data_IF_516460437751
#
_entry.id   IF_516460437751
#
_cell.length_a   1.000
_cell.length_b   1.000
_cell.length_c   1.000
_cell.angle_alpha   90.00
_cell.angle_beta   90.00
_cell.angle_gamma   90.00
#
_symmetry.space_group_name_H-M   'P 1'
#
loop_
_entity.id
_entity.type
_entity.pdbx_description
1 polymer ?
2 non-polymer ?
3 non-polymer ?
4 non-polymer ?
5 non-polymer ?
6 water ?
#
# COMPACT_ATOMS: atom_id res chain seq x y z
N UNK A 2 -1.00 -32.44 0.82
CA UNK A 2 -2.40 -32.00 1.16
C UNK A 2 -3.33 -31.81 -0.06
N UNK A 3 -4.63 -31.57 0.21
CA UNK A 3 -5.60 -31.21 -0.83
C UNK A 3 -6.24 -29.85 -0.51
N UNK A 4 -6.81 -29.23 -1.53
CA UNK A 4 -7.58 -28.03 -1.34
C UNK A 4 -8.89 -28.39 -0.63
N UNK A 5 -9.43 -27.49 0.22
CA UNK A 5 -10.66 -27.79 0.94
C UNK A 5 -11.82 -28.02 -0.03
N UNK A 6 -12.74 -28.88 0.35
CA UNK A 6 -13.88 -29.22 -0.50
C UNK A 6 -14.74 -28.00 -0.92
N UNK A 7 -14.96 -27.08 0.03
CA UNK A 7 -15.80 -25.90 -0.26
C UNK A 7 -15.16 -25.00 -1.31
N UNK A 8 -13.83 -24.94 -1.31
CA UNK A 8 -13.09 -24.21 -2.33
C UNK A 8 -13.21 -24.89 -3.68
N UNK A 9 -12.88 -26.18 -3.68
CA UNK A 9 -13.00 -27.02 -4.89
C UNK A 9 -14.43 -26.96 -5.47
N UNK A 10 -15.44 -26.83 -4.62
CA UNK A 10 -16.82 -26.79 -5.09
C UNK A 10 -17.12 -25.64 -6.05
N UNK A 11 -16.45 -24.53 -5.80
CA UNK A 11 -16.70 -23.25 -6.47
C UNK A 11 -15.65 -22.83 -7.48
N UNK A 12 -14.44 -23.43 -7.40
CA UNK A 12 -13.24 -22.98 -8.14
C UNK A 12 -12.46 -24.19 -8.61
N UNK A 13 -11.89 -24.05 -9.80
CA UNK A 13 -10.84 -24.95 -10.29
C UNK A 13 -9.47 -24.28 -10.11
N UNK A 14 -8.57 -24.95 -9.41
CA UNK A 14 -7.28 -24.38 -9.07
C UNK A 14 -6.27 -24.70 -10.15
N UNK A 15 -5.41 -23.72 -10.41
CA UNK A 15 -4.45 -23.82 -11.48
C UNK A 15 -3.06 -23.45 -10.97
N UNK A 16 -2.27 -22.84 -11.86
CA UNK A 16 -0.86 -22.57 -11.64
C UNK A 16 -0.59 -21.52 -10.58
N UNK A 17 0.65 -21.53 -10.11
CA UNK A 17 1.13 -20.58 -9.13
C UNK A 17 1.47 -19.29 -9.85
N UNK A 18 1.01 -18.18 -9.30
CA UNK A 18 1.29 -16.85 -9.81
C UNK A 18 2.44 -16.24 -9.03
N UNK A 19 2.52 -16.56 -7.75
CA UNK A 19 3.59 -16.08 -6.87
C UNK A 19 3.70 -16.82 -5.54
N UNK A 20 4.63 -16.36 -4.72
CA UNK A 20 4.88 -16.95 -3.39
C UNK A 20 5.18 -15.89 -2.32
N UNK A 21 4.37 -15.88 -1.25
CA UNK A 21 4.70 -15.17 -0.01
C UNK A 21 5.56 -16.05 0.90
N UNK A 22 5.81 -15.58 2.13
CA UNK A 22 6.74 -16.25 3.05
C UNK A 22 6.18 -17.57 3.57
N UNK A 24 2.90 -18.46 2.74
CA UNK A 24 2.32 -17.61 1.67
C UNK A 24 2.49 -18.11 0.25
N UNK A 25 1.48 -17.92 -0.57
CA UNK A 25 1.46 -18.37 -1.97
C UNK A 25 0.22 -17.83 -2.69
N UNK A 26 0.35 -17.48 -3.97
CA UNK A 26 -0.81 -17.06 -4.80
C UNK A 26 -1.02 -17.97 -6.02
N UNK A 27 -2.23 -18.51 -6.15
CA UNK A 27 -2.61 -19.39 -7.25
C UNK A 27 -3.61 -18.74 -8.20
N UNK A 28 -3.50 -19.09 -9.48
CA UNK A 28 -4.56 -18.83 -10.45
C UNK A 28 -5.69 -19.81 -10.20
N UNK A 29 -6.91 -19.33 -10.27
CA UNK A 29 -8.07 -20.20 -10.20
C UNK A 29 -9.12 -19.69 -11.16
N UNK A 30 -10.06 -20.56 -11.47
CA UNK A 30 -11.19 -20.20 -12.32
C UNK A 30 -12.45 -20.38 -11.51
N UNK A 31 -13.26 -19.35 -11.42
CA UNK A 31 -14.55 -19.47 -10.79
C UNK A 31 -15.47 -20.27 -11.69
N UNK A 32 -16.07 -21.35 -11.16
CA UNK A 32 -16.82 -22.30 -12.01
C UNK A 32 -18.05 -21.62 -12.61
N UNK A 33 -18.74 -20.82 -11.81
CA UNK A 33 -19.95 -20.15 -12.24
C UNK A 33 -19.76 -19.26 -13.48
N UNK A 34 -18.64 -18.55 -13.52
CA UNK A 34 -18.44 -17.54 -14.55
C UNK A 34 -17.36 -17.95 -15.59
N UNK A 35 -16.58 -18.97 -15.25
CA UNK A 35 -15.38 -19.37 -15.99
C UNK A 35 -14.32 -18.26 -16.07
N UNK A 36 -14.32 -17.36 -15.11
CA UNK A 36 -13.42 -16.24 -15.13
C UNK A 36 -12.30 -16.46 -14.12
N UNK A 37 -11.16 -15.84 -14.40
CA UNK A 37 -9.95 -16.02 -13.61
C UNK A 37 -10.01 -15.21 -12.37
N UNK A 38 -9.50 -15.78 -11.28
CA UNK A 38 -9.37 -15.10 -10.01
C UNK A 38 -7.99 -15.46 -9.44
N UNK A 39 -7.55 -14.71 -8.45
CA UNK A 39 -6.34 -15.04 -7.71
C UNK A 39 -6.77 -15.54 -6.35
N UNK A 40 -6.03 -16.54 -5.85
CA UNK A 40 -6.29 -17.11 -4.53
C UNK A 40 -5.01 -17.06 -3.71
N UNK A 41 -5.07 -16.29 -2.64
CA UNK A 41 -3.95 -16.17 -1.70
C UNK A 41 -4.13 -17.23 -0.60
N UNK A 42 -3.10 -18.03 -0.42
CA UNK A 42 -3.07 -19.04 0.62
C UNK A 42 -2.18 -18.52 1.76
N UNK A 43 -2.71 -18.54 2.97
CA UNK A 43 -1.98 -18.18 4.19
C UNK A 43 -1.99 -19.40 5.13
N UNK A 44 -0.82 -19.98 5.37
CA UNK A 44 -0.67 -21.08 6.31
C UNK A 44 -1.07 -20.64 7.71
N UNK A 45 -1.72 -21.52 8.47
CA UNK A 45 -2.16 -21.14 9.82
C UNK A 45 -1.04 -21.13 10.87
N UNK A 61 -4.97 -13.19 12.93
CA UNK A 61 -6.06 -12.25 12.75
C UNK A 61 -6.41 -12.08 11.26
N UNK A 62 -6.33 -13.17 10.52
CA UNK A 62 -6.67 -13.15 9.11
C UNK A 62 -8.15 -12.83 8.95
N UNK A 63 -9.00 -13.38 9.81
CA UNK A 63 -10.45 -13.21 9.66
C UNK A 63 -10.83 -11.75 9.90
N UNK A 64 -10.13 -11.05 10.78
CA UNK A 64 -10.41 -9.63 10.96
C UNK A 64 -9.74 -8.74 9.88
N UNK A 65 -8.61 -9.18 9.30
CA UNK A 65 -8.12 -8.56 8.07
C UNK A 65 -9.19 -8.64 7.00
N UNK A 66 -9.83 -9.79 6.89
CA UNK A 66 -10.93 -9.99 5.95
C UNK A 66 -12.09 -9.04 6.21
N UNK A 67 -12.43 -8.86 7.48
CA UNK A 67 -13.53 -7.98 7.83
C UNK A 67 -13.19 -6.54 7.49
N UNK A 68 -11.95 -6.14 7.72
CA UNK A 68 -11.49 -4.81 7.30
C UNK A 68 -11.64 -4.65 5.79
N UNK A 69 -11.14 -5.60 5.03
CA UNK A 69 -11.19 -5.45 3.58
C UNK A 69 -12.59 -5.58 2.96
N UNK A 70 -13.47 -6.35 3.61
CA UNK A 70 -14.86 -6.38 3.17
C UNK A 70 -15.58 -5.01 3.31
N UNK A 71 -15.14 -4.14 4.21
CA UNK A 71 -15.87 -2.89 4.41
C UNK A 71 -15.27 -1.70 3.65
N UNK A 72 -14.09 -1.90 3.08
CA UNK A 72 -13.42 -0.85 2.33
C UNK A 72 -13.85 -0.93 0.86
N UNK A 73 -14.04 0.23 0.23
CA UNK A 73 -14.52 0.29 -1.13
C UNK A 73 -13.81 1.42 -1.84
N UNK A 74 -12.68 1.07 -2.45
CA UNK A 74 -11.86 2.04 -3.19
C UNK A 74 -11.23 1.33 -4.37
N UNK A 75 -11.13 2.02 -5.51
CA UNK A 75 -10.58 1.32 -6.71
C UNK A 75 -9.09 0.94 -6.61
N UNK A 76 -8.39 1.53 -5.66
CA UNK A 76 -6.96 1.28 -5.45
C UNK A 76 -6.65 0.43 -4.23
N UNK A 77 -7.66 -0.28 -3.76
CA UNK A 77 -7.54 -1.21 -2.65
C UNK A 77 -8.17 -2.50 -3.10
N UNK A 78 -7.46 -3.58 -2.87
CA UNK A 78 -7.92 -4.90 -3.28
C UNK A 78 -9.23 -5.31 -2.62
N UNK A 79 -10.10 -5.97 -3.38
CA UNK A 79 -11.39 -6.44 -2.89
C UNK A 79 -11.37 -7.94 -2.72
N UNK A 80 -12.01 -8.41 -1.67
CA UNK A 80 -12.12 -9.83 -1.37
C UNK A 80 -13.40 -10.34 -2.03
N UNK A 81 -13.26 -11.40 -2.81
CA UNK A 81 -14.38 -12.05 -3.50
C UNK A 81 -14.89 -13.22 -2.70
N UNK A 82 -13.99 -13.90 -2.00
CA UNK A 82 -14.37 -15.04 -1.19
C UNK A 82 -13.31 -15.36 -0.17
N UNK A 83 -13.67 -16.20 0.78
CA UNK A 83 -12.79 -16.53 1.91
C UNK A 83 -13.14 -17.89 2.42
N UNK A 84 -12.13 -18.72 2.64
CA UNK A 84 -12.26 -20.05 3.18
C UNK A 84 -11.25 -20.23 4.29
N UNK A 85 -11.76 -20.59 5.46
CA UNK A 85 -10.98 -20.80 6.66
C UNK A 85 -10.96 -22.29 6.94
N UNK A 86 -9.91 -22.94 6.47
CA UNK A 86 -9.79 -24.39 6.54
C UNK A 86 -8.45 -24.78 7.19
N UNK A 87 -7.78 -25.81 6.68
CA UNK A 87 -6.42 -26.19 7.13
C UNK A 87 -5.50 -24.96 7.01
N UNK A 88 -5.65 -24.23 5.91
CA UNK A 88 -5.04 -22.95 5.72
C UNK A 88 -6.16 -21.95 5.44
N UNK A 89 -5.80 -20.68 5.32
CA UNK A 89 -6.74 -19.67 4.83
C UNK A 89 -6.60 -19.51 3.34
N UNK A 90 -7.73 -19.35 2.67
CA UNK A 90 -7.78 -19.09 1.24
C UNK A 90 -8.57 -17.81 1.07
N UNK A 91 -7.96 -16.83 0.42
CA UNK A 91 -8.59 -15.56 0.13
C UNK A 91 -8.66 -15.42 -1.36
N UNK A 92 -9.88 -15.29 -1.87
CA UNK A 92 -10.10 -15.13 -3.29
C UNK A 92 -10.21 -13.64 -3.62
N UNK A 93 -9.45 -13.20 -4.60
CA UNK A 93 -9.58 -11.84 -5.10
C UNK A 93 -9.49 -11.72 -6.60
N UNK A 94 -9.79 -10.50 -7.06
CA UNK A 94 -9.64 -10.11 -8.44
C UNK A 94 -8.20 -10.38 -8.85
N UNK A 95 -8.03 -10.87 -10.08
CA UNK A 95 -6.73 -11.11 -10.66
C UNK A 95 -6.03 -9.77 -10.96
N UNK A 96 -4.75 -9.70 -10.68
CA UNK A 96 -3.99 -8.50 -10.93
C UNK A 96 -2.82 -8.97 -11.75
N UNK A 97 -3.04 -9.02 -13.06
CA UNK A 97 -2.16 -9.68 -13.99
C UNK A 97 -0.81 -9.06 -14.15
N UNK A 98 -0.69 -7.80 -13.76
CA UNK A 98 0.58 -7.11 -13.75
C UNK A 98 1.53 -7.57 -12.66
N UNK A 99 1.00 -8.21 -11.63
CA UNK A 99 1.83 -8.70 -10.53
C UNK A 99 2.20 -7.60 -9.55
N UNK A 100 3.27 -7.84 -8.80
CA UNK A 100 3.74 -6.91 -7.76
C UNK A 100 4.57 -5.81 -8.36
N UNK A 101 4.47 -4.61 -7.78
CA UNK A 101 5.36 -3.49 -8.12
C UNK A 101 6.83 -3.86 -7.88
N UNK A 102 7.06 -4.70 -6.86
CA UNK A 102 8.39 -5.18 -6.53
C UNK A 102 9.20 -5.58 -7.79
N UNK A 103 8.57 -6.38 -8.64
CA UNK A 103 9.21 -6.89 -9.84
C UNK A 103 9.53 -5.81 -10.87
N UNK A 104 8.89 -4.65 -10.80
CA UNK A 104 9.22 -3.53 -11.69
C UNK A 104 10.42 -2.70 -11.22
N UNK A 105 10.81 -2.86 -9.96
CA UNK A 105 11.87 -2.01 -9.37
C UNK A 105 13.07 -2.77 -8.89
N UNK A 106 13.02 -4.08 -8.99
CA UNK A 106 14.07 -4.94 -8.52
C UNK A 106 15.25 -4.90 -9.53
N UNK A 107 16.47 -5.12 -9.04
CA UNK A 107 17.67 -5.09 -9.89
C UNK A 107 17.99 -3.72 -10.49
N UNK A 108 17.71 -2.67 -9.71
CA UNK A 108 17.93 -1.28 -10.15
C UNK A 108 17.16 -0.89 -11.41
N UNK A 109 16.11 -1.65 -11.73
CA UNK A 109 15.26 -1.25 -12.82
C UNK A 109 14.55 0.00 -12.36
N UNK A 110 14.26 0.88 -13.30
CA UNK A 110 13.43 2.01 -12.92
C UNK A 110 12.44 2.43 -13.98
N UNK A 111 11.31 2.85 -13.45
CA UNK A 111 10.16 3.28 -14.17
C UNK A 111 10.38 4.72 -14.64
N UNK A 112 9.74 5.10 -15.74
CA UNK A 112 9.77 6.49 -16.18
C UNK A 112 9.15 7.30 -15.06
N UNK A 113 9.62 8.52 -14.88
CA UNK A 113 9.05 9.44 -13.89
C UNK A 113 7.52 9.56 -14.04
N UNK A 114 7.03 9.65 -15.28
CA UNK A 114 5.57 9.66 -15.56
C UNK A 114 4.81 8.46 -14.96
N UNK A 115 5.40 7.27 -15.08
CA UNK A 115 4.78 6.05 -14.59
C UNK A 115 4.82 6.06 -13.05
N UNK A 116 5.93 6.51 -12.48
CA UNK A 116 6.02 6.73 -11.04
C UNK A 116 4.90 7.61 -10.50
N UNK A 117 4.60 8.70 -11.22
CA UNK A 117 3.63 9.65 -10.77
C UNK A 117 2.22 9.04 -10.79
N UNK A 118 1.92 8.28 -11.84
CA UNK A 118 0.62 7.62 -12.02
C UNK A 118 0.40 6.63 -10.91
N UNK A 119 1.37 5.76 -10.71
CA UNK A 119 1.31 4.80 -9.62
C UNK A 119 1.22 5.46 -8.26
N UNK A 120 2.12 6.40 -8.01
CA UNK A 120 2.14 7.06 -6.70
C UNK A 120 0.87 7.82 -6.35
N UNK A 121 0.32 8.52 -7.33
CA UNK A 121 -0.98 9.17 -7.16
C UNK A 121 -1.99 8.19 -6.62
N UNK A 122 -2.01 7.01 -7.20
CA UNK A 122 -3.01 6.01 -6.79
C UNK A 122 -2.75 5.47 -5.40
N UNK A 123 -1.48 5.25 -5.07
CA UNK A 123 -1.08 4.89 -3.71
C UNK A 123 -1.55 5.93 -2.71
N UNK A 124 -1.34 7.21 -3.02
CA UNK A 124 -1.80 8.29 -2.14
C UNK A 124 -3.31 8.29 -1.96
N UNK A 125 -4.05 8.16 -3.07
CA UNK A 125 -5.52 8.05 -2.98
C UNK A 125 -5.95 6.89 -2.08
N UNK A 126 -5.33 5.73 -2.26
CA UNK A 126 -5.63 4.54 -1.44
C UNK A 126 -5.35 4.81 0.02
N UNK A 127 -4.16 5.31 0.32
CA UNK A 127 -3.76 5.47 1.70
C UNK A 127 -4.60 6.59 2.32
N UNK A 128 -4.83 7.67 1.60
CA UNK A 128 -5.73 8.73 2.07
C UNK A 128 -7.08 8.18 2.48
N UNK A 129 -7.62 7.28 1.67
CA UNK A 129 -8.92 6.68 1.93
C UNK A 129 -8.84 5.82 3.18
N UNK A 130 -7.74 5.07 3.33
CA UNK A 130 -7.54 4.29 4.57
C UNK A 130 -7.60 5.18 5.76
N UNK A 131 -6.81 6.24 5.74
CA UNK A 131 -6.68 7.11 6.93
C UNK A 131 -7.97 7.83 7.23
N UNK A 132 -8.70 8.25 6.19
CA UNK A 132 -10.05 8.80 6.39
C UNK A 132 -10.97 7.83 7.06
N UNK A 133 -10.81 6.54 6.76
CA UNK A 133 -11.63 5.51 7.33
C UNK A 133 -11.06 4.90 8.61
N UNK A 134 -10.05 5.53 9.20
CA UNK A 134 -9.53 5.08 10.51
C UNK A 134 -8.69 3.81 10.45
N UNK A 135 -8.07 3.56 9.31
CA UNK A 135 -7.25 2.41 9.13
C UNK A 135 -5.80 2.83 8.80
N UNK A 136 -4.83 2.23 9.48
CA UNK A 136 -3.41 2.40 9.11
C UNK A 136 -2.92 1.06 8.54
N UNK A 137 -2.22 1.08 7.42
CA UNK A 137 -1.78 -0.17 6.74
C UNK A 137 -0.60 -0.84 7.47
N UNK A 138 0.44 -0.05 7.67
CA UNK A 138 1.64 -0.42 8.42
C UNK A 138 2.63 -1.35 7.75
N UNK A 139 2.40 -1.75 6.50
CA UNK A 139 3.34 -2.60 5.81
C UNK A 139 3.35 -2.23 4.33
N UNK A 140 3.36 -0.94 4.04
CA UNK A 140 3.36 -0.51 2.66
C UNK A 140 4.75 -0.77 2.13
N UNK A 141 4.81 -1.51 1.02
CA UNK A 141 6.06 -1.80 0.31
C UNK A 141 5.76 -2.30 -1.09
N UNK A 142 6.79 -2.30 -1.97
CA UNK A 142 6.50 -2.68 -3.36
C UNK A 142 5.87 -4.06 -3.51
N UNK A 143 6.15 -4.95 -2.57
CA UNK A 143 5.56 -6.29 -2.61
C UNK A 143 4.02 -6.27 -2.45
N UNK A 144 3.51 -5.21 -1.81
CA UNK A 144 2.09 -5.11 -1.46
C UNK A 144 1.34 -4.10 -2.33
N UNK A 145 1.95 -3.75 -3.45
CA UNK A 145 1.31 -2.98 -4.50
C UNK A 145 1.19 -3.87 -5.75
N UNK A 146 -0.05 -4.10 -6.19
CA UNK A 146 -0.36 -4.98 -7.33
C UNK A 146 -0.77 -4.13 -8.52
N UNK A 147 -0.36 -4.56 -9.72
CA UNK A 147 -0.64 -3.87 -10.96
C UNK A 147 -1.72 -4.64 -11.73
N UNK A 148 -2.71 -3.91 -12.24
CA UNK A 148 -3.87 -4.55 -12.88
C UNK A 148 -3.55 -5.21 -14.20
N UNK A 149 -2.48 -4.78 -14.84
CA UNK A 149 -2.17 -5.28 -16.15
C UNK A 149 -0.67 -5.20 -16.40
N UNK A 150 -0.25 -5.78 -17.51
CA UNK A 150 1.15 -5.75 -17.90
C UNK A 150 1.51 -4.49 -18.69
N UNK A 151 0.51 -3.65 -19.00
CA UNK A 151 0.76 -2.31 -19.58
C UNK A 151 1.36 -1.42 -18.49
N UNK A 152 2.19 -0.48 -18.90
CA UNK A 152 2.77 0.46 -17.97
C UNK A 152 1.73 1.37 -17.34
N UNK A 153 0.81 1.87 -18.16
CA UNK A 153 -0.29 2.70 -17.68
C UNK A 153 -1.36 1.76 -17.22
N UNK A 154 -1.43 1.54 -15.91
CA UNK A 154 -2.44 0.64 -15.37
C UNK A 154 -2.91 1.08 -14.00
N UNK A 155 -3.94 0.42 -13.50
CA UNK A 155 -4.39 0.67 -12.14
C UNK A 155 -3.56 -0.15 -11.18
N UNK A 156 -3.34 0.40 -10.00
CA UNK A 156 -2.68 -0.31 -8.96
C UNK A 156 -3.63 -0.47 -7.77
N UNK A 157 -3.40 -1.53 -7.00
CA UNK A 157 -4.16 -1.77 -5.79
C UNK A 157 -3.23 -2.20 -4.67
N UNK A 158 -3.47 -1.65 -3.51
CA UNK A 158 -2.72 -2.00 -2.33
C UNK A 158 -3.36 -3.22 -1.75
N UNK A 159 -2.52 -4.14 -1.31
CA UNK A 159 -2.94 -5.37 -0.68
C UNK A 159 -2.21 -5.64 0.65
N UNK A 160 -2.51 -6.79 1.25
CA UNK A 160 -1.93 -7.27 2.50
C UNK A 160 -2.16 -6.36 3.69
N UNK A 161 -3.30 -6.58 4.33
CA UNK A 161 -3.66 -5.85 5.53
C UNK A 161 -3.37 -6.62 6.82
N UNK A 162 -2.43 -7.57 6.75
CA UNK A 162 -2.03 -8.40 7.88
C UNK A 162 -1.46 -7.63 9.06
N UNK A 163 -0.92 -6.44 8.82
CA UNK A 163 -0.35 -5.64 9.93
C UNK A 163 -1.20 -4.42 10.22
N UNK A 164 -2.37 -4.30 9.59
CA UNK A 164 -3.14 -3.08 9.67
C UNK A 164 -3.68 -2.87 11.08
N UNK A 165 -4.00 -1.63 11.39
CA UNK A 165 -4.64 -1.36 12.65
C UNK A 165 -5.77 -0.36 12.51
N UNK A 166 -6.81 -0.58 13.31
CA UNK A 166 -8.01 0.22 13.27
C UNK A 166 -7.90 1.26 14.37
N UNK A 167 -7.96 2.53 13.98
CA UNK A 167 -7.95 3.63 14.92
C UNK A 167 -9.31 3.75 15.57
N UNK A 168 -9.34 4.20 16.81
CA UNK A 168 -10.59 4.44 17.53
C UNK A 168 -10.24 5.06 18.87
N UNK A 169 -11.20 5.09 19.80
CA UNK A 169 -10.98 5.76 21.06
C UNK A 169 -9.84 5.08 21.79
N UNK A 170 -8.84 5.86 22.18
CA UNK A 170 -7.68 5.30 22.82
C UNK A 170 -7.83 5.23 24.34
N UNK A 171 -6.96 4.43 24.93
CA UNK A 171 -6.84 4.39 26.39
C UNK A 171 -6.48 5.76 26.88
N UNK A 172 -5.56 6.41 26.16
CA UNK A 172 -5.14 7.76 26.48
C UNK A 172 -6.35 8.69 26.60
N UNK A 173 -7.20 8.70 25.59
CA UNK A 173 -8.36 9.58 25.60
C UNK A 173 -9.21 9.30 26.81
N UNK A 174 -9.40 8.02 27.13
CA UNK A 174 -10.18 7.65 28.32
C UNK A 174 -9.47 8.15 29.60
N UNK A 175 -8.15 8.02 29.65
CA UNK A 175 -7.37 8.49 30.81
C UNK A 175 -7.55 10.00 30.97
N UNK A 176 -7.42 10.76 29.90
CA UNK A 176 -7.54 12.21 29.99
C UNK A 176 -8.91 12.72 30.42
N UNK A 177 -9.91 11.85 30.49
CA UNK A 177 -11.23 12.32 30.93
C UNK A 177 -11.32 12.61 32.41
N UNK A 178 -10.51 11.89 33.21
CA UNK A 178 -10.42 12.11 34.65
C UNK A 178 -9.33 13.07 35.08
N UNK A 179 -9.05 13.10 36.38
CA UNK A 179 -8.04 13.96 37.01
C UNK A 179 -6.78 13.11 37.23
N UNK A 180 -5.59 13.66 36.88
CA UNK A 180 -4.38 12.82 36.87
C UNK A 180 -3.67 12.69 38.21
N UNK A 181 -4.43 12.73 39.30
CA UNK A 181 -3.87 12.61 40.62
C UNK A 181 -2.85 11.45 40.75
N UNK A 182 -3.19 10.31 40.13
CA UNK A 182 -2.44 9.05 40.31
C UNK A 182 -1.74 8.62 39.05
N UNK A 183 -1.82 9.46 38.03
CA UNK A 183 -1.30 9.18 36.69
C UNK A 183 0.18 9.52 36.49
N UNK A 184 0.87 8.58 35.85
CA UNK A 184 2.30 8.61 35.60
C UNK A 184 2.70 9.70 34.59
N UNK A 185 3.83 10.39 34.83
CA UNK A 185 4.22 11.49 33.97
C UNK A 185 4.40 11.09 32.50
N UNK A 186 4.85 9.85 32.25
CA UNK A 186 5.08 9.41 30.90
C UNK A 186 3.78 9.32 30.09
N UNK A 187 2.65 9.15 30.77
CA UNK A 187 1.38 9.11 30.05
C UNK A 187 1.05 10.54 29.58
N UNK A 188 1.27 11.50 30.48
CA UNK A 188 1.04 12.91 30.16
C UNK A 188 1.97 13.38 29.07
N UNK A 189 3.25 12.99 29.14
CA UNK A 189 4.22 13.27 28.07
C UNK A 189 3.82 12.71 26.72
N UNK A 190 3.27 11.48 26.66
CA UNK A 190 2.79 10.90 25.41
C UNK A 190 1.68 11.66 24.69
N UNK A 191 0.99 12.56 25.39
CA UNK A 191 -0.06 13.35 24.76
C UNK A 191 0.45 14.22 23.61
N UNK A 192 1.69 14.71 23.68
CA UNK A 192 2.21 15.59 22.63
C UNK A 192 2.26 14.94 21.25
N UNK A 193 2.47 13.63 21.23
CA UNK A 193 2.72 12.90 20.01
C UNK A 193 1.67 11.87 19.68
N UNK A 194 0.67 11.66 20.54
CA UNK A 194 -0.37 10.68 20.26
C UNK A 194 -1.15 11.03 19.00
N UNK A 195 -1.71 10.02 18.33
CA UNK A 195 -2.63 10.27 17.24
C UNK A 195 -1.93 10.55 15.90
N UNK A 196 -0.63 10.29 15.83
CA UNK A 196 0.13 10.39 14.58
C UNK A 196 0.66 9.07 14.03
N UNK A 197 0.04 7.97 14.44
CA UNK A 197 0.49 6.64 14.03
C UNK A 197 0.31 6.45 12.52
N UNK A 198 -0.66 7.15 11.91
CA UNK A 198 -0.89 7.07 10.48
C UNK A 198 0.34 7.58 9.69
N UNK A 199 1.13 8.47 10.31
CA UNK A 199 2.31 9.00 9.63
C UNK A 199 3.33 7.92 9.24
N UNK A 200 3.30 6.73 9.87
CA UNK A 200 4.21 5.64 9.47
C UNK A 200 3.97 5.22 8.02
N UNK A 201 2.71 5.32 7.57
CA UNK A 201 2.36 4.99 6.17
C UNK A 201 2.91 6.00 5.20
N UNK A 202 2.90 7.28 5.60
CA UNK A 202 3.48 8.31 4.80
C UNK A 202 4.96 8.20 4.64
N UNK A 203 5.65 7.75 5.69
CA UNK A 203 7.09 7.43 5.59
C UNK A 203 7.37 6.34 4.55
N UNK A 204 6.71 5.21 4.71
CA UNK A 204 6.82 4.10 3.75
C UNK A 204 6.56 4.46 2.30
N UNK A 205 5.53 5.27 2.09
CA UNK A 205 5.21 5.79 0.76
C UNK A 205 6.40 6.59 0.26
N UNK A 206 6.98 7.42 1.12
CA UNK A 206 8.21 8.13 0.81
C UNK A 206 9.33 7.24 0.33
N UNK A 207 9.53 6.13 1.03
CA UNK A 207 10.53 5.12 0.67
C UNK A 207 10.18 4.44 -0.65
N UNK A 208 8.90 4.07 -0.83
CA UNK A 208 8.44 3.53 -2.11
C UNK A 208 8.69 4.49 -3.28
N UNK A 209 8.29 5.74 -3.13
CA UNK A 209 8.52 6.72 -4.19
C UNK A 209 9.99 6.88 -4.52
N UNK A 210 10.82 7.00 -3.49
CA UNK A 210 12.26 7.04 -3.64
C UNK A 210 12.77 5.90 -4.53
N UNK A 211 12.37 4.68 -4.20
CA UNK A 211 12.77 3.50 -4.93
C UNK A 211 12.27 3.51 -6.37
N UNK A 212 10.99 3.87 -6.57
CA UNK A 212 10.43 3.95 -7.91
C UNK A 212 11.21 4.94 -8.80
N UNK A 213 11.53 6.12 -8.27
CA UNK A 213 12.15 7.18 -9.06
C UNK A 213 13.59 6.93 -9.39
N UNK A 214 14.28 6.24 -8.51
CA UNK A 214 15.75 6.08 -8.54
C UNK A 214 16.22 4.65 -8.84
N UNK A 215 15.34 3.67 -8.64
CA UNK A 215 15.72 2.24 -8.72
C UNK A 215 16.62 1.70 -7.61
N UNK A 216 16.82 2.45 -6.53
CA UNK A 216 17.59 1.96 -5.37
C UNK A 216 16.98 2.46 -4.03
N UNK A 217 17.21 1.71 -2.92
CA UNK A 217 16.59 2.09 -1.62
C UNK A 217 17.31 3.24 -0.92
N UNK A 218 16.54 4.16 -0.28
CA UNK A 218 17.17 5.30 0.41
C UNK A 218 18.05 4.88 1.58
N UNK A 219 17.68 3.81 2.26
CA UNK A 219 18.35 3.38 3.45
C UNK A 219 18.70 1.92 3.24
N UNK A 220 19.97 1.59 3.28
CA UNK A 220 20.38 0.21 3.10
C UNK A 220 21.81 0.08 3.57
N UNK A 221 22.23 -1.13 3.90
CA UNK A 221 23.60 -1.36 4.38
C UNK A 221 24.64 -1.56 3.25
N UNK A 222 24.23 -1.31 2.00
CA UNK A 222 25.12 -1.48 0.86
C UNK A 222 26.18 -0.39 0.84
N UNK A 223 27.44 -0.81 0.83
CA UNK A 223 28.59 0.10 0.75
C UNK A 223 28.46 1.32 1.67
N UNK A 224 28.20 1.04 2.95
CA UNK A 224 28.21 2.07 4.00
C UNK A 224 28.60 1.46 5.35
N UNK A 225 29.15 2.31 6.20
CA UNK A 225 29.50 1.92 7.56
C UNK A 225 28.46 2.39 8.59
N UNK A 226 27.52 3.25 8.19
CA UNK A 226 26.44 3.68 9.10
C UNK A 226 25.35 2.60 9.13
N UNK A 227 24.92 2.27 10.33
CA UNK A 227 23.94 1.25 10.53
C UNK A 227 22.63 1.70 9.86
N UNK A 228 21.87 0.74 9.37
CA UNK A 228 20.55 1.02 8.81
C UNK A 228 19.69 1.85 9.79
N UNK A 229 19.72 1.46 11.05
CA UNK A 229 18.96 2.18 12.06
C UNK A 229 19.36 3.63 12.21
N UNK A 230 20.67 3.90 12.18
CA UNK A 230 21.15 5.27 12.31
C UNK A 230 20.82 6.07 11.05
N UNK A 231 20.86 5.41 9.89
CA UNK A 231 20.46 6.04 8.62
C UNK A 231 19.02 6.51 8.71
N UNK A 232 18.15 5.62 9.19
CA UNK A 232 16.74 5.91 9.24
C UNK A 232 16.42 6.98 10.30
N UNK A 233 16.89 6.79 11.54
CA UNK A 233 16.56 7.75 12.60
C UNK A 233 17.15 9.15 12.36
N UNK A 234 18.27 9.24 11.66
CA UNK A 234 18.84 10.55 11.33
C UNK A 234 18.11 11.15 10.09
N UNK A 235 17.39 10.32 9.35
CA UNK A 235 16.79 10.70 8.08
C UNK A 235 17.76 10.93 6.93
N UNK A 236 18.98 10.42 7.07
CA UNK A 236 20.00 10.68 6.09
C UNK A 236 20.04 9.61 4.99
N UNK A 237 19.18 9.77 3.99
CA UNK A 237 19.09 8.85 2.86
C UNK A 237 20.34 8.92 1.97
N UNK A 238 20.56 7.84 1.24
CA UNK A 238 21.69 7.71 0.31
C UNK A 238 21.34 8.41 -0.96
N UNK A 239 21.89 9.62 -1.14
CA UNK A 239 21.70 10.37 -2.37
C UNK A 239 22.84 10.22 -3.37
N UNK A 240 22.57 9.57 -4.51
CA UNK A 240 23.55 9.42 -5.59
C UNK A 240 23.15 10.34 -6.78
N UNK A 241 23.87 11.47 -6.94
CA UNK A 241 23.32 12.47 -7.88
C UNK A 241 23.15 11.99 -9.32
N UNK A 242 24.03 11.09 -9.77
CA UNK A 242 24.01 10.67 -11.18
C UNK A 242 22.74 9.92 -11.49
N UNK A 243 22.36 9.05 -10.58
CA UNK A 243 21.07 8.35 -10.68
C UNK A 243 19.92 9.38 -10.68
N UNK A 244 19.98 10.39 -9.82
CA UNK A 244 18.88 11.36 -9.73
C UNK A 244 18.85 12.50 -10.79
N UNK A 245 19.93 12.68 -11.55
CA UNK A 245 20.09 13.84 -12.46
C UNK A 245 18.89 13.93 -13.38
N UNK A 246 18.49 12.76 -13.87
CA UNK A 246 17.38 12.64 -14.78
C UNK A 246 15.99 12.81 -14.16
N UNK A 247 15.89 12.88 -12.82
CA UNK A 247 14.59 12.99 -12.13
C UNK A 247 14.31 14.45 -11.86
N UNK A 248 13.07 14.88 -12.00
CA UNK A 248 12.70 16.24 -11.68
C UNK A 248 13.02 16.65 -10.23
N UNK A 249 13.17 17.96 -10.03
CA UNK A 249 13.31 18.56 -8.72
C UNK A 249 12.01 18.47 -7.92
N UNK A 250 10.85 18.56 -8.60
CA UNK A 250 9.54 18.50 -7.93
C UNK A 250 9.29 17.11 -7.31
N UNK A 251 9.66 16.05 -8.04
CA UNK A 251 9.57 14.67 -7.58
C UNK A 251 10.42 14.46 -6.33
N UNK A 252 11.67 14.94 -6.38
CA UNK A 252 12.56 14.80 -5.25
C UNK A 252 12.12 15.65 -4.08
N UNK A 253 11.56 16.82 -4.35
CA UNK A 253 11.01 17.65 -3.27
C UNK A 253 9.95 16.92 -2.46
N UNK A 254 9.06 16.19 -3.13
CA UNK A 254 7.98 15.44 -2.43
C UNK A 254 8.60 14.33 -1.61
N UNK A 255 9.53 13.61 -2.21
CA UNK A 255 10.27 12.56 -1.50
C UNK A 255 10.77 13.10 -0.19
N UNK A 256 11.42 14.27 -0.23
CA UNK A 256 12.02 14.89 0.96
C UNK A 256 11.00 15.30 2.03
N UNK A 257 9.78 15.64 1.63
CA UNK A 257 8.73 16.04 2.58
C UNK A 257 8.04 14.84 3.25
N UNK A 258 8.19 13.68 2.63
CA UNK A 258 7.67 12.40 3.16
C UNK A 258 8.71 11.70 4.04
N UNK A 259 9.98 11.91 3.74
CA UNK A 259 11.05 11.26 4.53
C UNK A 259 11.53 12.23 5.58
N UNK A 260 10.59 12.75 6.35
CA UNK A 260 10.80 13.70 7.40
C UNK A 260 10.71 12.87 8.67
N UNK A 261 11.73 12.99 9.49
CA UNK A 261 11.89 12.16 10.67
C UNK A 261 10.84 12.45 11.73
N UNK A 262 10.52 13.72 11.95
CA UNK A 262 9.46 14.07 12.90
C UNK A 262 8.08 13.77 12.29
N UNK A 263 7.33 12.81 12.88
CA UNK A 263 6.05 12.39 12.35
C UNK A 263 5.00 13.47 12.34
N UNK A 264 5.08 14.48 13.22
CA UNK A 264 4.12 15.56 13.21
C UNK A 264 4.40 16.55 12.08
N UNK A 265 5.66 16.69 11.69
CA UNK A 265 6.04 17.55 10.56
C UNK A 265 5.88 16.86 9.17
N UNK A 266 6.00 15.56 9.15
CA UNK A 266 5.90 14.76 7.89
C UNK A 266 4.63 15.11 7.14
N UNK A 267 4.76 15.17 5.81
CA UNK A 267 3.59 15.30 4.94
C UNK A 267 2.57 14.23 5.21
N UNK A 268 1.31 14.66 5.28
CA UNK A 268 0.18 13.79 5.29
C UNK A 268 -0.15 13.42 3.83
N UNK A 269 -1.07 12.49 3.63
CA UNK A 269 -1.49 12.12 2.26
C UNK A 269 -2.15 13.33 1.53
N UNK A 270 -2.86 14.18 2.27
CA UNK A 270 -3.50 15.37 1.71
C UNK A 270 -2.45 16.36 1.23
N UNK A 271 -1.42 16.57 2.05
CA UNK A 271 -0.34 17.48 1.68
C UNK A 271 0.41 16.99 0.46
N UNK A 272 0.61 15.67 0.39
CA UNK A 272 1.29 15.06 -0.74
C UNK A 272 0.47 15.26 -2.04
N UNK A 273 -0.85 15.09 -1.94
CA UNK A 273 -1.73 15.15 -3.10
C UNK A 273 -1.84 16.59 -3.65
N UNK A 274 -1.59 17.57 -2.80
CA UNK A 274 -1.56 18.98 -3.15
C UNK A 274 -0.19 19.43 -3.58
N UNK A 275 0.81 18.56 -3.50
CA UNK A 275 2.15 18.91 -3.92
C UNK A 275 2.22 19.21 -5.44
N UNK A 276 3.06 20.19 -5.84
CA UNK A 276 3.23 20.49 -7.27
C UNK A 276 3.43 19.29 -8.16
N UNK A 277 4.20 18.29 -7.73
CA UNK A 277 4.47 17.13 -8.56
C UNK A 277 3.19 16.42 -9.01
N UNK A 278 2.15 16.45 -8.18
CA UNK A 278 0.92 15.72 -8.49
C UNK A 278 -0.13 16.62 -9.16
N UNK A 279 0.22 17.86 -9.42
CA UNK A 279 -0.70 18.79 -10.12
C UNK A 279 -0.41 18.57 -11.60
N UNK A 280 -0.94 17.48 -12.13
CA UNK A 280 -0.56 16.96 -13.44
C UNK A 280 -1.81 16.44 -14.09
N UNK A 281 -2.40 17.29 -14.93
CA UNK A 281 -3.67 16.97 -15.55
C UNK A 281 -3.65 15.82 -16.53
N UNK A 282 -2.52 15.59 -17.21
CA UNK A 282 -2.47 14.45 -18.10
C UNK A 282 -2.50 13.16 -17.29
N UNK A 283 -1.65 13.11 -16.25
CA UNK A 283 -1.63 11.95 -15.33
C UNK A 283 -3.04 11.67 -14.83
N UNK A 284 -3.72 12.69 -14.35
CA UNK A 284 -5.02 12.48 -13.77
C UNK A 284 -6.07 12.02 -14.80
N UNK A 285 -5.88 12.44 -16.07
CA UNK A 285 -6.69 11.91 -17.18
C UNK A 285 -6.42 10.45 -17.43
N UNK A 286 -5.17 10.05 -17.52
CA UNK A 286 -4.87 8.63 -17.69
C UNK A 286 -5.52 7.80 -16.58
N UNK A 287 -5.50 8.30 -15.34
CA UNK A 287 -6.08 7.56 -14.24
C UNK A 287 -7.59 7.43 -14.42
N UNK A 288 -8.28 8.53 -14.67
CA UNK A 288 -9.73 8.49 -14.88
C UNK A 288 -10.14 7.60 -16.04
N UNK A 289 -9.37 7.65 -17.13
CA UNK A 289 -9.59 6.78 -18.27
C UNK A 289 -9.46 5.33 -17.88
N UNK A 290 -8.40 5.01 -17.13
CA UNK A 290 -8.20 3.64 -16.65
C UNK A 290 -9.35 3.15 -15.76
N UNK A 291 -9.88 4.03 -14.94
CA UNK A 291 -11.00 3.68 -14.07
C UNK A 291 -12.24 3.29 -14.88
N UNK A 292 -12.63 4.13 -15.83
CA UNK A 292 -13.86 3.89 -16.60
C UNK A 292 -13.71 2.63 -17.42
N UNK A 293 -12.52 2.42 -17.97
CA UNK A 293 -12.20 1.18 -18.63
C UNK A 293 -12.39 -0.07 -17.75
N UNK A 294 -11.97 -0.01 -16.49
CA UNK A 294 -12.16 -1.14 -15.55
C UNK A 294 -13.66 -1.43 -15.35
N UNK A 295 -14.45 -0.36 -15.30
CA UNK A 295 -15.84 -0.44 -14.89
C UNK A 295 -16.81 -1.05 -15.96
N UNK A 296 -17.78 -1.85 -15.47
CA UNK A 296 -18.85 -2.53 -16.28
C UNK A 296 -20.27 -2.26 -15.68
N UNK A 297 -20.75 -1.11 -16.08
CA UNK A 297 -21.78 -0.41 -15.40
C UNK A 297 -23.15 -0.92 -15.83
N UNK A 298 -24.11 -0.78 -14.94
CA UNK A 298 -25.51 -1.03 -15.28
C UNK A 298 -26.03 0.19 -16.04
N UNK A 299 -27.17 0.07 -16.74
CA UNK A 299 -27.76 1.28 -17.34
C UNK A 299 -28.16 2.25 -16.18
N UNK A 300 -28.20 3.55 -16.45
CA UNK A 300 -28.50 4.56 -15.44
C UNK A 300 -29.70 5.41 -15.88
N UNK A 301 -30.52 5.91 -14.92
CA UNK A 301 -31.52 6.91 -15.37
C UNK A 301 -30.86 8.20 -15.89
N UNK A 302 -31.20 8.56 -17.14
CA UNK A 302 -30.68 9.73 -17.86
C UNK A 302 -29.15 9.69 -18.00
X LIG B 1 -2.99 -11.93 -9.90
X LIG B 1 -1.93 -12.02 -10.54
X LIG B 1 -1.99 -12.16 -11.75
X LIG B 1 -0.69 -12.01 -9.89
X LIG B 1 0.51 -12.21 -10.58
X LIG B 1 -0.66 -11.81 -8.53
X LIG B 1 -1.62 -11.58 -7.62
X LIG B 1 -1.09 -11.40 -6.36
X LIG B 1 0.27 -11.56 -6.46
X LIG B 1 0.53 -11.81 -7.84
X LIG B 1 1.74 -12.02 -8.49
X LIG B 1 1.72 -12.22 -9.88
X LIG B 1 -1.88 -11.19 -5.14
X LIG B 1 -3.11 -11.21 -5.23
X LIG B 1 -1.21 -11.00 -4.01
X LIG B 1 -1.77 -10.86 -2.73
X LIG B 1 -0.88 -10.76 -1.66
X LIG B 1 -1.32 -10.65 -0.37
X LIG B 1 -2.68 -10.65 -0.11
X LIG B 1 -3.57 -10.78 -1.16
X LIG B 1 -3.12 -10.90 -2.48
X LIG B 1 -3.15 -10.55 1.32
X LIG B 1 -4.52 -10.08 1.65
X LIG B 1 -2.37 -10.94 2.25
X LIG B 1 -2.69 -10.87 3.46
X LIG B 1 -1.80 -11.34 4.33
X LIG B 1 -2.00 -11.34 5.63
X LIG B 1 -0.75 -11.88 3.89
X LIG C 1 3.23 -8.49 5.20
X LIG D 1 -3.51 8.14 14.33
X LIG D 1 -4.81 8.53 14.55
X LIG D 1 -2.88 8.41 13.13
X LIG D 1 -2.86 7.48 15.33
X LIG E 1 4.38 22.08 -1.07
X LIG E 1 3.13 21.56 -1.54
X LIG E 1 5.50 21.50 -1.91
X LIG E 1 6.34 22.47 -2.57
X LIG F 1 16.52 4.22 19.30
X LIG F 1 15.59 3.54 20.17
X LIG F 1 16.70 5.70 19.72
X LIG F 1 17.09 6.57 18.63
#
# INVERSE_FOLDING_TARGET
MSVYPKALRDEYIMSKTLGSGACGEVKLAFERKTCKKVAIKIISKRKFAIGSAREADPALNVETEIEILKKLNHPCIIKIKNFFDAEDYYIVLELMEGGELFDKVVGNKRLKEATCKLYFYQMLLAVQYLHENGIIHRDLKPENVLLSSQEEDCLIKITDFGHSKILGETSLMRTLCGTPTYLAPEVLVSVGTAGYNRAVDCWSLGVILFICLSGYPPFSEHRTQVSLKDQITSGKYNFIPEVWAEVSEKALDLVKKLLVVDPKARFTTEEALRHPWLQDEDMKRKFQDLLSEENESTALPQVLAQPSTSRKRPREGEAEGAE
D1A O3 N7 O2 C3 C2 C4 N1 C8 C7 C5 C6 C1 C9 O1 N2 C10 C15 C14 C13 C12 C11 C16 C17 N3 N4 C18 N6 N5
MG MG
NO3 N O1 O2 O3
EDO C1 O1 C2 O2
EDO C1 O1 C2 O2
#
